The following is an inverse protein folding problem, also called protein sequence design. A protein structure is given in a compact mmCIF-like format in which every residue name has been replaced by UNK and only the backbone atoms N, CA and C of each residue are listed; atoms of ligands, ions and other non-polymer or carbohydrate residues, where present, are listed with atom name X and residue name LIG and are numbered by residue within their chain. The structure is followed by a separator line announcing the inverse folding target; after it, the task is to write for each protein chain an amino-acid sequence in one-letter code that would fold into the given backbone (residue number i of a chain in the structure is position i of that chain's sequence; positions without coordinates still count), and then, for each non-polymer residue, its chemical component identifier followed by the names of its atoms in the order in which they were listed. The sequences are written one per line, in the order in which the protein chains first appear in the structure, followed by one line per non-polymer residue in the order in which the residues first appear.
data_IF_037073129460
#
_entry.id   IF_037073129460
#
_cell.length_a   1.000
_cell.length_b   1.000
_cell.length_c   1.000
_cell.angle_alpha   90.00
_cell.angle_beta   90.00
_cell.angle_gamma   90.00
#
_symmetry.space_group_name_H-M   'P 1'
#
loop_
_entity.id
_entity.type
_entity.pdbx_description
1 polymer ?
#
# COMPACT_ATOMS: atom_id res chain seq x y z
N UNK A 1 -24.49 0.69 8.22
CA UNK A 1 -24.35 1.71 10.00
C UNK A 1 -23.00 2.51 9.03
N UNK A 2 -23.07 3.92 9.29
CA UNK A 2 -22.31 4.65 8.86
C UNK A 2 -20.87 4.25 10.04
N UNK A 3 -19.58 4.26 8.83
CA UNK A 3 -18.79 4.21 9.26
C UNK A 3 -17.95 5.39 10.54
N UNK A 4 -17.42 5.05 11.36
CA UNK A 4 -16.30 6.29 11.93
C UNK A 4 -15.48 6.57 11.10
N UNK A 5 -15.43 8.18 10.52
CA UNK A 5 -14.33 8.59 9.90
C UNK A 5 -12.86 8.35 10.77
N UNK A 6 -11.97 8.22 9.56
CA UNK A 6 -10.88 7.74 10.15
C UNK A 6 -10.00 8.81 10.25
N UNK A 7 -9.00 9.14 11.65
CA UNK A 7 -8.61 10.39 11.62
C UNK A 7 -8.17 11.21 10.28
N UNK A 8 -7.70 12.59 10.70
CA UNK A 8 -6.85 13.02 9.77
C UNK A 8 -5.96 12.80 10.09
N UNK A 9 -4.53 12.98 8.97
CA UNK A 9 -3.21 13.24 9.06
C UNK A 9 -2.73 14.46 9.59
N UNK A 10 -1.93 14.32 10.43
CA UNK A 10 -1.13 15.41 11.69
C UNK A 10 0.36 15.06 12.33
N UNK A 11 0.92 15.82 12.90
CA UNK A 11 1.97 15.54 13.89
C UNK A 11 1.17 15.83 15.38
N UNK A 12 1.30 14.84 16.01
CA UNK A 12 1.22 15.28 17.77
C UNK A 12 2.25 15.93 18.63
N UNK A 13 1.79 16.60 19.63
CA UNK A 13 2.79 17.81 20.39
C UNK A 13 3.96 16.17 20.93
N UNK A 14 3.73 15.12 21.21
CA UNK A 14 4.74 14.07 21.47
C UNK A 14 5.90 13.80 20.13
N UNK A 15 5.35 14.66 19.36
CA UNK A 15 6.48 14.19 17.65
C UNK A 15 6.13 12.91 17.29
N UNK A 16 4.61 12.40 17.46
CA UNK A 16 4.54 11.10 17.01
C UNK A 16 3.67 11.72 15.49
N UNK A 17 3.41 10.83 14.97
CA UNK A 17 2.54 10.89 13.59
C UNK A 17 1.47 10.29 13.27
N UNK A 18 -0.08 10.77 12.88
CA UNK A 18 -1.09 10.34 12.61
C UNK A 18 -0.79 10.55 10.84
N UNK A 19 -0.77 9.26 10.32
CA UNK A 19 -0.40 9.04 8.89
C UNK A 19 -1.82 8.39 8.15
N UNK A 20 -2.18 8.38 6.65
CA UNK A 20 -3.01 7.25 6.16
C UNK A 20 -1.29 6.45 4.82
N UNK A 21 -2.03 5.68 4.48
CA UNK A 21 -1.65 5.05 4.24
C UNK A 21 -2.55 3.99 3.60
N UNK A 22 -2.51 3.73 1.57
CA UNK A 22 -3.61 3.52 0.93
C UNK A 22 -2.56 2.37 0.22
N UNK A 23 -2.81 1.26 0.09
CA UNK A 23 -2.95 0.45 -0.78
C UNK A 23 -3.48 0.24 -1.69
N UNK A 24 -2.87 0.44 -3.37
CA UNK A 24 -3.97 -0.15 -4.30
C UNK A 24 -3.49 -0.75 -5.75
N UNK A 25 -4.04 -1.91 -5.97
CA UNK A 25 -3.51 -2.57 -7.44
C UNK A 25 -4.24 -1.82 -8.38
N UNK A 26 -3.72 -1.51 -9.17
CA UNK A 26 -4.28 0.15 -10.34
C UNK A 26 -4.37 -1.02 -12.18
N UNK A 27 -4.13 -2.04 -11.67
CA UNK A 27 -3.92 -2.58 -13.30
C UNK A 27 -3.39 -1.74 -14.33
N UNK A 28 -2.16 -1.28 -14.39
CA UNK A 28 -1.48 -0.74 -15.08
C UNK A 28 -1.94 -0.23 -16.05
N UNK A 29 -3.15 0.93 -14.91
CA UNK A 29 -3.81 2.24 -15.44
C UNK A 29 -4.32 1.85 -16.89
N UNK A 30 -5.28 0.82 -16.88
CA UNK A 30 -6.08 0.01 -17.89
C UNK A 30 -7.31 0.52 -18.20
N UNK A 31 -7.97 0.74 -17.18
CA UNK A 31 -9.43 1.10 -16.57
C UNK A 31 -9.60 3.00 -16.55
N UNK A 32 -10.85 2.82 -15.63
CA UNK A 32 -10.31 4.49 -15.82
C UNK A 32 -10.03 4.93 -14.89
N UNK A 33 -9.00 5.88 -15.33
CA UNK A 33 -7.59 6.96 -14.57
C UNK A 33 -8.16 8.35 -13.84
N UNK A 34 -9.16 8.45 -14.19
CA UNK A 34 -9.46 9.68 -13.45
C UNK A 34 -10.60 9.13 -12.25
N UNK A 35 -11.48 8.37 -12.33
CA UNK A 35 -11.69 7.68 -11.21
C UNK A 35 -10.90 7.31 -10.20
N UNK A 36 -10.03 6.60 -10.63
CA UNK A 36 -8.74 5.90 -10.29
C UNK A 36 -8.15 7.52 -8.82
N UNK A 37 -7.71 8.33 -9.70
CA UNK A 37 -7.39 9.74 -9.23
C UNK A 37 -7.92 9.70 -8.40
N UNK A 38 -9.53 10.33 -8.29
CA UNK A 38 -10.59 10.70 -7.43
C UNK A 38 -10.62 9.67 -6.19
N UNK A 39 -10.39 8.57 -6.61
CA UNK A 39 -10.35 7.55 -5.31
C UNK A 39 -9.16 7.94 -4.41
N UNK A 40 -7.80 7.81 -4.80
CA UNK A 40 -7.00 8.33 -4.29
C UNK A 40 -6.94 9.83 -3.81
N UNK A 41 -7.24 10.48 -4.27
CA UNK A 41 -7.38 11.88 -3.90
C UNK A 41 -8.11 12.42 -2.85
N UNK A 42 -9.49 11.74 -2.70
CA UNK A 42 -10.61 11.25 -1.49
C UNK A 42 -10.21 10.74 -0.33
N UNK A 43 -9.32 9.80 -0.33
CA UNK A 43 -8.93 8.90 0.13
C UNK A 43 -7.53 9.96 1.13
N UNK A 44 -6.84 10.79 0.99
CA UNK A 44 -5.90 11.60 1.15
C UNK A 44 -5.22 11.12 2.09
N UNK A 45 -4.51 10.19 1.22
CA UNK A 45 -3.23 9.61 1.96
C UNK A 45 -2.17 10.53 1.61
N UNK A 46 -1.07 9.93 2.78
CA UNK A 46 -0.05 10.75 2.90
C UNK A 46 1.06 9.56 2.12
N UNK A 47 1.21 8.44 2.13
CA UNK A 47 1.51 7.34 1.19
C UNK A 47 0.64 6.46 0.53
N UNK A 48 1.02 6.62 -1.25
CA UNK A 48 0.24 5.36 -1.58
C UNK A 48 1.01 4.20 -2.13
N UNK A 49 0.77 2.89 -1.39
CA UNK A 49 1.56 1.42 -1.87
C UNK A 49 0.70 1.09 -3.51
N UNK A 50 1.17 1.68 -4.51
CA UNK A 50 1.23 0.94 -5.63
C UNK A 50 1.53 -0.51 -5.92
N UNK A 51 0.61 -1.46 -6.66
CA UNK A 51 0.74 -2.69 -7.46
C UNK A 51 0.46 -2.49 -9.32
N UNK A 52 1.14 -3.28 -9.80
CA UNK A 52 0.73 -3.32 -11.12
C UNK A 52 0.85 -1.75 -11.71
N UNK A 53 1.73 -0.79 -11.56
CA UNK A 53 2.09 0.17 -12.44
C UNK A 53 2.43 -0.16 -13.28
N UNK A 54 1.75 1.19 -14.57
CA UNK A 54 2.72 0.80 -15.76
C UNK A 54 3.91 0.66 -15.90
N UNK A 55 4.60 -0.76 -16.95
CA UNK A 55 5.84 -0.59 -16.63
C UNK A 55 6.52 -0.71 -18.19
N UNK A 56 5.52 -0.23 -19.00
CA UNK A 56 6.10 -0.10 -20.63
C UNK A 56 6.17 1.37 -21.29
N UNK A 57 6.17 1.37 -22.23
CA UNK A 57 6.02 2.35 -22.72
C UNK A 57 5.29 4.04 -22.00
N UNK A 58 6.37 5.17 -21.93
CA UNK A 58 5.97 6.35 -21.08
C UNK A 58 5.05 6.36 -19.63
N UNK A 59 5.74 4.85 -18.86
CA UNK A 59 5.62 5.04 -17.81
C UNK A 59 5.68 5.27 -17.35
N UNK A 60 7.08 6.33 -16.74
CA UNK A 60 7.04 7.60 -15.72
C UNK A 60 5.96 8.62 -16.19
N UNK A 61 5.65 9.16 -17.34
CA UNK A 61 4.70 10.28 -17.65
C UNK A 61 3.41 9.78 -17.29
N UNK A 62 2.63 8.54 -16.97
CA UNK A 62 1.68 7.66 -17.00
C UNK A 62 1.37 7.83 -15.27
N UNK A 63 2.47 7.38 -14.73
CA UNK A 63 2.45 7.21 -13.51
C UNK A 63 2.50 9.36 -12.84
N UNK A 64 3.12 9.93 -13.47
CA UNK A 64 3.62 11.16 -13.11
C UNK A 64 2.14 12.15 -13.13
N UNK A 65 1.26 11.44 -14.15
CA UNK A 65 -0.15 12.19 -14.06
C UNK A 65 -1.12 11.92 -13.17
N UNK A 66 -0.69 10.32 -12.76
CA UNK A 66 -1.83 9.98 -11.76
C UNK A 66 -1.59 10.38 -10.92
N UNK A 67 0.08 10.63 -10.30
CA UNK A 67 -0.09 11.79 -9.15
C UNK A 67 -0.05 13.04 -8.62
N UNK A 68 0.25 13.52 -10.15
CA UNK A 68 -0.65 15.11 -9.97
C UNK A 68 -2.02 15.15 -9.87
N UNK A 69 -3.28 14.31 -10.71
CA UNK A 69 -4.58 14.47 -10.51
C UNK A 69 -4.78 13.85 -8.97
N UNK A 70 -4.15 12.67 -8.34
CA UNK A 70 -4.42 12.81 -7.15
C UNK A 70 -3.84 13.59 -6.00
N UNK A 71 -2.83 15.00 -6.42
CA UNK A 71 -2.60 15.24 -5.16
C UNK A 71 -1.11 14.77 -4.80
N UNK A 72 -0.53 13.75 -5.06
CA UNK A 72 0.74 13.18 -5.02
C UNK A 72 2.15 13.26 -5.46
N UNK A 73 2.85 12.92 -5.10
CA UNK A 73 4.19 12.69 -5.69
C UNK A 73 5.14 11.47 -5.83
N UNK A 74 5.97 11.03 -6.81
CA UNK A 74 6.25 10.09 -7.08
C UNK A 74 7.49 9.86 -6.56
N UNK A 75 7.79 8.65 -5.74
CA UNK A 75 9.01 8.69 -4.43
C UNK A 75 9.68 7.03 -5.08
N UNK A 76 9.32 6.38 -5.34
CA UNK A 76 10.21 5.16 -5.79
C UNK A 76 9.32 4.39 -6.56
N UNK A 77 9.59 3.07 -7.17
CA UNK A 77 9.35 2.35 -8.08
C UNK A 77 8.65 2.41 -9.60
N UNK A 78 7.42 1.61 -10.39
CA UNK A 78 7.63 1.47 -11.39
C UNK A 78 7.84 0.35 -12.10
N UNK A 79 8.49 0.30 -13.28
CA UNK A 79 9.14 -0.65 -13.97
C UNK A 79 10.34 -0.89 -13.15
N UNK A 80 11.63 0.03 -12.49
CA UNK A 80 12.98 -0.52 -11.87
C UNK A 80 12.38 -1.42 -10.62
N UNK A 81 10.99 -1.53 -10.57
CA UNK A 81 10.28 -2.64 -8.90
C UNK A 81 9.71 -3.51 -9.66
N UNK A 82 9.84 -3.41 -10.84
CA UNK A 82 8.63 -4.82 -12.09
C UNK A 82 7.18 -4.27 -11.64
N UNK A 83 6.69 -3.19 -11.05
CA UNK A 83 5.09 -2.86 -11.16
C UNK A 83 4.75 -2.51 -9.50
N UNK A 84 5.39 -2.97 -8.75
CA UNK A 84 5.36 -2.00 -6.96
C UNK A 84 5.60 -0.33 -7.50
N UNK A 85 5.31 0.36 -6.95
CA UNK A 85 5.35 2.32 -6.88
C UNK A 85 5.48 2.39 -5.43
N UNK A 86 5.72 3.73 -4.84
CA UNK A 86 5.60 4.65 -4.01
C UNK A 86 5.06 6.04 -4.19
N UNK A 87 4.20 6.44 -3.79
CA UNK A 87 4.02 7.83 -4.05
C UNK A 87 3.65 8.30 -2.92
N UNK A 88 3.70 9.77 -2.45
CA UNK A 88 3.78 10.46 -1.05
C UNK A 88 3.30 11.78 -1.27
N UNK A 89 2.42 12.21 0.08
CA UNK A 89 1.67 13.85 -0.05
C UNK A 89 3.30 14.73 0.30
N UNK A 90 3.10 16.00 0.06
CA UNK A 90 3.91 16.64 0.72
C UNK A 90 4.61 16.89 2.00
N UNK A 91 3.35 16.49 2.82
CA UNK A 91 4.44 16.09 4.68
C UNK A 91 5.32 15.15 4.55
N UNK A 92 5.80 14.44 3.34
CA UNK A 92 6.91 13.17 3.68
C UNK A 92 7.75 13.78 3.20
N UNK A 93 9.06 14.14 4.44
CA UNK A 93 10.51 13.77 4.15
C UNK A 93 11.22 12.77 3.62
N UNK A 94 12.08 12.74 2.57
CA UNK A 94 12.42 11.35 2.13
C UNK A 94 13.95 11.77 2.44
N UNK A 95 14.13 10.27 3.37
CA UNK A 95 15.59 10.21 3.83
C UNK A 95 16.09 9.17 2.03
N UNK A 96 15.78 8.07 1.98
CA UNK A 96 15.75 6.94 1.38
C UNK A 96 15.19 6.48 0.35
N UNK A 97 15.51 5.96 -1.13
CA UNK A 97 14.39 5.17 -1.58
C UNK A 97 15.40 4.26 -2.85
N UNK A 98 14.70 2.67 -2.46
CA UNK A 98 15.13 2.00 -3.38
C UNK A 98 14.09 1.30 -3.62
N UNK A 99 14.38 0.22 -5.42
CA UNK A 99 14.05 -0.33 -6.29
C UNK A 99 14.48 -1.54 -6.21
N UNK A 100 13.92 -2.99 -5.71
CA UNK A 100 14.72 -3.90 -5.74
C UNK A 100 13.72 -5.11 -6.32
N UNK A 101 14.50 -5.66 -7.50
CA UNK A 101 14.24 -6.83 -8.23
C UNK A 101 14.41 -8.04 -7.57
N UNK A 102 13.50 -8.58 -7.70
CA UNK A 102 13.40 -10.37 -6.77
C UNK A 102 13.90 -11.30 -7.83
N UNK A 103 14.81 -12.15 -7.53
CA UNK A 103 14.87 -13.20 -8.46
C UNK A 103 13.91 -13.97 -9.01
N UNK A 104 14.03 -13.84 -10.29
CA UNK A 104 13.18 -14.09 -11.63
C UNK A 104 13.02 -16.01 -11.30
N UNK A 105 12.04 -16.64 -11.44
CA UNK A 105 11.71 -17.86 -11.39
C UNK A 105 11.45 -18.20 -12.84
N UNK A 106 12.08 -19.29 -13.91
CA UNK A 106 12.01 -19.69 -15.08
C UNK A 106 9.99 -20.01 -15.40
N UNK A 107 9.44 -19.05 -16.05
CA UNK A 107 8.14 -19.63 -16.54
C UNK A 107 7.39 -18.61 -15.49
N UNK A 108 7.87 -17.66 -14.62
CA UNK A 108 6.86 -16.65 -13.59
C UNK A 108 6.91 -15.36 -14.57
N UNK A 109 6.69 -14.30 -13.70
CA UNK A 109 6.29 -12.86 -13.90
C UNK A 109 7.82 -12.47 -12.18
N UNK A 110 8.59 -11.57 -13.55
CA UNK A 110 9.50 -10.80 -12.41
C UNK A 110 8.73 -9.78 -11.37
N UNK A 111 8.57 -9.98 -11.06
CA UNK A 111 8.66 -9.40 -8.72
C UNK A 111 9.50 -8.30 -8.39
N UNK A 112 9.02 -7.67 -7.43
CA UNK A 112 10.05 -6.48 -7.03
C UNK A 112 9.46 -5.77 -5.81
N UNK A 113 10.29 -4.94 -5.36
CA UNK A 113 9.90 -3.96 -3.81
C UNK A 113 9.99 -2.68 -4.42
N UNK A 114 9.24 -1.71 -4.07
CA UNK A 114 9.23 -0.02 -4.68
C UNK A 114 9.56 0.21 -2.72
N UNK A 115 10.63 0.72 -2.33
CA UNK A 115 11.04 1.04 -0.58
C UNK A 115 11.08 2.44 -0.44
N UNK A 116 11.13 2.57 0.85
CA UNK A 116 11.88 4.38 0.84
C UNK A 116 11.93 4.20 2.54
N UNK A 117 12.70 4.91 2.94
CA UNK A 117 12.79 5.38 4.23
C UNK A 117 12.15 7.32 4.51
N UNK A 118 10.84 7.44 5.33
CA UNK A 118 10.42 8.34 5.30
C UNK A 118 10.26 9.18 6.60
N UNK A 119 10.35 10.14 6.79
CA UNK A 119 9.71 11.43 8.05
C UNK A 119 8.58 11.97 7.86
N UNK A 120 7.85 12.17 8.85
CA UNK A 120 6.64 13.07 9.40
C UNK A 120 6.87 13.25 10.32
N UNK A 121 7.45 14.48 10.49
CA UNK A 121 8.41 15.58 11.42
C UNK A 121 9.07 14.37 12.19
N UNK A 122 9.14 14.78 13.98
CA UNK A 122 10.21 13.31 14.24
C UNK A 122 9.75 11.91 14.25
N UNK A 123 8.59 11.24 13.27
CA UNK A 123 8.43 10.12 13.64
C UNK A 123 8.81 9.37 12.30
N UNK A 124 9.76 8.25 12.19
CA UNK A 124 10.88 8.14 11.06
C UNK A 124 10.19 6.72 10.94
N UNK A 125 9.76 6.62 9.59
CA UNK A 125 8.87 5.01 9.07
C UNK A 125 9.60 4.37 7.55
N UNK A 126 10.12 3.33 8.09
CA UNK A 126 10.37 2.26 6.42
C UNK A 126 9.01 1.46 5.92
N UNK A 127 8.95 2.24 4.64
CA UNK A 127 7.49 2.21 3.44
C UNK A 127 7.86 0.39 2.48
N UNK A 128 7.40 -0.26 2.41
CA UNK A 128 7.69 -1.25 0.81
C UNK A 128 6.33 -1.14 0.41
N UNK A 129 6.17 -1.30 -0.90
CA UNK A 129 5.07 -1.94 -1.55
C UNK A 129 5.38 -3.14 -2.37
N UNK A 130 4.41 -4.03 -2.58
CA UNK A 130 5.02 -5.33 -2.61
C UNK A 130 3.58 -6.05 -4.16
N UNK A 131 4.04 -6.76 -4.80
CA UNK A 131 3.33 -7.34 -5.68
C UNK A 131 3.73 -9.11 -5.92
N UNK A 132 2.93 -10.04 -4.78
CA UNK A 132 3.59 -11.61 -4.98
C UNK A 132 3.12 -11.93 -5.95
N UNK A 133 4.09 -13.15 -6.09
CA UNK A 133 3.62 -14.49 -7.13
C UNK A 133 2.18 -14.90 -6.83
N UNK A 134 1.67 -15.38 -8.48
CA UNK A 134 0.09 -16.22 -8.05
C UNK A 134 0.89 -17.42 -7.54
N UNK A 135 1.60 -18.17 -8.03
CA UNK A 135 3.05 -19.67 -7.71
C UNK A 135 2.77 -19.48 -6.13
N UNK A 136 2.45 -20.50 -5.32
CA UNK A 136 2.36 -20.59 -3.87
C UNK A 136 3.64 -20.62 -3.15
N UNK A 137 4.59 -21.21 -3.62
CA UNK A 137 5.72 -21.65 -3.39
C UNK A 137 6.63 -20.39 -3.48
N UNK A 138 6.94 -19.68 -4.61
CA UNK A 138 7.87 -18.29 -5.10
C UNK A 138 6.75 -17.32 -3.79
N UNK A 139 5.46 -17.51 -3.82
CA UNK A 139 4.86 -16.08 -2.82
C UNK A 139 5.41 -16.15 -1.77
N UNK A 140 5.61 -17.86 -1.21
CA UNK A 140 5.92 -17.94 0.43
C UNK A 140 7.49 -17.58 0.32
N UNK A 141 8.14 -17.90 -0.34
CA UNK A 141 9.49 -17.16 -0.41
C UNK A 141 9.94 -15.84 -0.43
N UNK A 142 9.18 -15.55 -1.24
CA UNK A 142 9.17 -13.75 -1.18
C UNK A 142 8.13 -12.87 -0.49
N UNK A 143 7.42 -13.76 0.21
CA UNK A 143 7.07 -13.20 1.96
C UNK A 143 8.01 -13.15 2.56
N UNK A 144 8.99 -14.00 3.21
CA UNK A 144 10.47 -13.81 3.35
C UNK A 144 11.78 -12.63 3.07
N UNK A 145 11.58 -12.90 2.13
CA UNK A 145 12.66 -11.63 1.16
C UNK A 145 11.59 -10.22 1.94
N UNK A 146 10.31 -10.40 1.76
CA UNK A 146 9.53 -8.76 2.28
C UNK A 146 10.31 -8.52 3.82
N UNK A 147 10.21 -9.65 4.83
CA UNK A 147 10.65 -9.40 6.17
C UNK A 147 12.16 -8.62 5.80
N UNK A 148 12.92 -10.18 5.83
CA UNK A 148 14.19 -9.24 5.39
C UNK A 148 14.81 -8.01 4.80
N UNK A 149 13.87 -7.72 4.19
CA UNK A 149 14.05 -6.07 3.28
C UNK A 149 13.37 -4.85 4.08
N UNK A 150 12.43 -5.38 4.72
CA UNK A 150 11.59 -4.25 6.29
C UNK A 150 12.93 -3.98 6.99
N UNK A 151 13.38 -4.98 7.36
CA UNK A 151 14.29 -5.04 8.34
C UNK A 151 15.67 -4.13 7.80
N UNK A 152 16.48 -4.92 6.54
CA UNK A 152 17.04 -4.30 6.27
C UNK A 152 16.94 -2.47 5.73
N UNK A 153 15.70 -2.18 6.10
CA UNK A 153 15.41 -0.25 6.63
C UNK A 153 16.17 0.49 7.49
N UNK A 154 16.56 -0.43 7.91
CA UNK A 154 16.73 0.12 9.14
C UNK A 154 16.20 1.08 10.20
N UNK A 155 14.64 0.96 10.31
CA UNK A 155 13.84 1.75 10.83
C UNK A 155 13.17 1.34 11.99
N UNK A 156 12.77 2.21 12.87
CA UNK A 156 12.28 1.37 14.16
C UNK A 156 10.44 0.55 13.94
N UNK A 157 10.33 1.73 12.70
CA UNK A 157 8.50 1.53 12.65
C UNK A 157 8.93 1.44 11.18
N UNK A 158 7.93 0.60 10.61
CA UNK A 158 8.23 0.43 8.93
C UNK A 158 6.29 -0.22 8.89
N UNK A 159 5.90 -0.13 7.26
CA UNK A 159 5.05 -0.64 6.70
C UNK A 159 4.84 -1.12 6.12
N UNK A 160 4.30 -2.18 5.43
CA UNK A 160 4.04 -3.17 3.98
C UNK A 160 2.66 -3.28 3.87
N UNK A 161 2.87 -3.31 2.35
CA UNK A 161 1.27 -3.57 2.07
C UNK A 161 1.25 -3.76 0.59
N UNK A 162 0.21 -3.96 0.21
CA UNK A 162 0.13 -4.83 -1.63
C UNK A 162 -0.53 -5.78 -1.74
N UNK A 163 -0.53 -6.41 -3.17
CA UNK A 163 -1.52 -7.60 -3.44
C UNK A 163 -0.63 -8.95 -3.35
N UNK A 164 -0.97 -9.26 -1.94
CA UNK A 164 0.03 -10.43 -1.49
C UNK A 164 -0.23 -11.75 -2.42
N UNK A 165 -1.19 -12.11 -3.17
CA UNK A 165 -2.04 -13.11 -3.81
C UNK A 165 -2.76 -14.18 -2.95
N UNK A 166 -2.55 -13.82 -1.99
CA UNK A 166 -2.75 -14.70 -0.66
C UNK A 166 -4.09 -14.55 0.70
N UNK A 167 -4.79 -15.00 1.34
CA UNK A 167 -5.92 -15.07 1.80
C UNK A 167 -4.96 -15.01 3.20
N UNK A 168 -5.71 -14.29 4.56
CA UNK A 168 -5.58 -14.93 5.37
C UNK A 168 -5.34 -15.92 6.06
N UNK A 169 -5.81 -17.22 5.77
CA UNK A 169 -5.77 -18.29 6.43
C UNK A 169 -4.42 -19.04 4.51
N UNK A 170 -3.84 -18.35 3.81
CA UNK A 170 -2.57 -18.76 3.46
C UNK A 170 -1.54 -18.67 4.40
N UNK A 171 -0.35 -19.75 3.70
CA UNK A 171 0.75 -19.70 4.34
C UNK A 171 1.70 -18.30 4.42
N UNK A 172 1.58 -17.90 3.18
CA UNK A 172 2.24 -16.47 2.86
C UNK A 172 1.73 -15.29 4.04
N UNK A 173 0.15 -15.05 3.59
CA UNK A 173 -0.14 -14.38 4.51
C UNK A 173 0.04 -14.56 6.35
N UNK A 174 0.05 -15.75 6.79
CA UNK A 174 0.04 -16.72 8.17
C UNK A 174 1.52 -15.81 8.08
N UNK A 175 2.45 -16.25 7.89
CA UNK A 175 3.47 -15.72 7.81
C UNK A 175 4.12 -14.15 8.07
N UNK A 176 3.48 -13.54 7.49
CA UNK A 176 3.67 -11.86 7.46
C UNK A 176 3.12 -11.64 9.10
N UNK A 177 1.26 -12.01 9.45
CA UNK A 177 0.70 -11.65 10.11
C UNK A 177 1.85 -12.07 11.50
N UNK A 178 2.09 -13.22 11.49
CA UNK A 178 3.00 -13.93 12.73
C UNK A 178 4.68 -12.89 12.96
N UNK A 179 4.69 -11.67 12.21
CA UNK A 179 6.06 -11.10 12.36
C UNK A 179 5.60 -9.60 12.33
N UNK A 180 4.77 -9.20 11.89
CA UNK A 180 3.87 -7.51 11.71
C UNK A 180 2.28 -7.77 12.40
N UNK A 181 1.90 -6.81 12.43
CA UNK A 181 0.37 -6.70 12.56
C UNK A 181 -0.49 -6.28 11.28
N UNK A 182 -1.69 -7.12 10.97
CA UNK A 182 -2.41 -7.23 10.28
C UNK A 182 -3.46 -6.08 10.06
N UNK A 183 -3.35 -5.15 9.59
CA UNK A 183 -3.93 -3.59 9.81
C UNK A 183 -5.74 -4.06 10.03
N UNK A 184 -6.04 -4.79 9.23
CA UNK A 184 -7.68 -5.12 8.93
C UNK A 184 -7.92 -6.22 10.36
N UNK A 185 -6.91 -7.17 10.96
CA UNK A 185 -7.46 -7.68 11.92
C UNK A 185 -6.90 -7.62 12.99
N UNK A 186 -6.38 -6.22 13.13
CA UNK A 186 -6.06 -4.96 14.11
C UNK A 186 -7.18 -4.15 14.34
N UNK A 187 -7.80 -3.73 13.35
CA UNK A 187 -8.84 -2.62 13.89
C UNK A 187 -9.43 -2.90 12.60
N UNK A 188 -10.54 -3.10 12.65
CA UNK A 188 -11.19 -3.28 11.35
C UNK A 188 -12.35 -2.05 11.10
N UNK A 189 -11.89 -1.37 9.68
CA UNK A 189 -12.37 -0.14 9.34
C UNK A 189 -12.98 -0.61 8.00
N UNK A 190 -14.26 -0.24 7.50
CA UNK A 190 -14.91 0.02 6.26
C UNK A 190 -14.98 -1.30 5.75
N UNK A 191 -14.96 -1.94 4.62
CA UNK A 191 -15.40 -3.24 4.01
C UNK A 191 -13.97 -4.09 4.30
N UNK A 192 -13.90 -5.45 4.00
CA UNK A 192 -12.87 -6.05 4.35
C UNK A 192 -12.34 -6.82 2.87
N UNK A 193 -13.10 -7.23 1.89
CA UNK A 193 -12.78 -7.69 1.03
C UNK A 193 -12.39 -6.64 -0.58
N UNK A 194 -11.17 -7.47 -1.00
CA UNK A 194 -10.54 -6.04 -2.17
C UNK A 194 -10.51 -6.77 -3.35
N UNK A 195 -11.28 -8.17 -3.72
CA UNK A 195 -11.34 -8.50 -4.86
C UNK A 195 -12.31 -9.61 -4.77
N UNK A 196 -12.98 -9.79 -6.40
CA UNK A 196 -13.20 -8.42 -7.19
C UNK A 196 -14.32 -7.41 -7.13
N UNK A 197 -13.80 -6.43 -7.34
CA UNK A 197 -15.07 -5.44 -7.37
C UNK A 197 -15.48 -5.71 -7.36
N UNK A 198 -16.65 -6.05 -8.11
CA UNK A 198 -17.93 -6.08 -8.75
C UNK A 198 -18.69 -7.19 -7.55
N UNK A 199 -18.12 -8.05 -6.87
CA UNK A 199 -18.87 -9.07 -5.99
C UNK A 199 -17.98 -9.35 -4.93
N UNK A 200 -16.80 -8.35 -3.88
CA UNK A 200 -16.18 -8.73 -3.30
C UNK A 200 -15.95 -9.70 -2.68
N UNK A 201 -14.97 -10.89 -2.59
CA UNK A 201 -15.25 -12.50 -1.80
C UNK A 201 -14.24 -12.45 -1.36
N UNK A 202 -12.72 -11.89 -1.22
CA UNK A 202 -11.59 -12.05 -1.11
C UNK A 202 -11.01 -11.00 -0.75
N UNK A 203 -9.86 -11.02 0.63
CA UNK A 203 -9.01 -10.11 0.80
C UNK A 203 -7.63 -10.53 0.54
N UNK A 204 -7.01 -10.01 -0.39
CA UNK A 204 -5.55 -10.45 -0.84
C UNK A 204 -4.26 -9.38 -1.13
N UNK A 205 -5.48 -8.04 -0.77
CA UNK A 205 -4.51 -6.60 -0.98
C UNK A 205 -4.55 -6.99 1.11
N UNK A 206 -3.45 -6.22 1.46
CA UNK A 206 -3.19 -5.86 2.59
C UNK A 206 -2.43 -4.91 3.30
N UNK A 207 -2.48 -4.43 4.25
CA UNK A 207 -1.50 -2.95 5.08
C UNK A 207 -1.37 -4.02 6.05
N UNK A 208 0.61 -3.95 6.06
CA UNK A 208 1.01 -4.42 7.57
C UNK A 208 1.65 -3.45 8.33
N UNK A 209 1.90 -3.30 9.38
CA UNK A 209 2.32 -2.85 10.35
C UNK A 209 3.39 -3.13 11.20
N UNK A 210 4.58 -2.99 11.96
CA UNK A 210 5.25 -3.18 12.92
C UNK A 210 4.51 -2.75 14.06
N UNK A 211 5.14 -4.10 15.09
CA UNK A 211 4.63 -4.04 16.76
C UNK A 211 4.27 -2.63 17.18
N UNK A 212 4.85 -1.77 17.23
CA UNK A 212 5.22 -0.52 17.50
C UNK A 212 4.42 0.70 17.09
N UNK A 213 4.12 0.54 15.60
CA UNK A 213 2.59 1.41 15.56
C UNK A 213 1.58 0.87 15.67
N UNK A 214 1.07 1.92 16.38
CA UNK A 214 -0.59 1.56 16.43
C UNK A 214 -1.48 2.19 15.04
N UNK A 215 -2.35 1.20 15.01
CA UNK A 215 -3.66 0.90 13.99
C UNK A 215 -4.29 1.47 14.48
N UNK A 216 -5.22 2.56 13.83
CA UNK A 216 -6.98 3.28 14.16
C UNK A 216 -7.40 3.13 13.41
N UNK A 217 -7.34 2.10 12.33
CA UNK A 217 -8.37 1.98 11.55
C UNK A 217 -7.38 0.99 10.05
N UNK A 218 -7.91 -0.23 9.56
CA UNK A 218 -7.49 -0.08 8.34
C UNK A 218 -8.87 -1.03 7.67
N UNK A 219 -9.15 -1.02 5.85
CA UNK A 219 -9.97 -1.52 5.50
C UNK A 219 -10.30 -1.21 3.88
N UNK A 220 -11.00 -1.23 3.13
CA UNK A 220 -11.82 -0.96 2.25
C UNK A 220 -12.97 0.25 2.80
N UNK A 221 -12.06 1.32 1.88
CA UNK A 221 -13.08 3.11 1.77
C UNK A 221 -14.75 2.67 1.41
N UNK A 222 -15.48 2.30 1.44
CA UNK A 222 -16.89 1.70 1.31
C UNK A 222 -17.18 3.26 1.99
N UNK A 223 -18.11 4.03 1.71
CA UNK A 223 -18.75 4.98 2.75
C UNK A 223 -17.74 5.71 3.21
N UNK A 224 -16.65 6.16 2.47
CA UNK A 224 -15.61 7.34 3.18
C UNK A 224 -15.97 8.06 2.82
N UNK A 225 -15.83 9.42 3.09
CA UNK A 225 -15.90 10.75 2.27
C UNK A 225 -15.58 11.49 0.97
N UNK A 226 -16.30 11.49 -0.04
CA UNK A 226 -15.33 11.16 -1.49
C UNK A 226 -15.35 10.51 -2.29
N UNK A 227 -15.67 8.94 -1.22
CA UNK A 227 -15.36 7.94 -2.11
C UNK A 227 -16.49 7.16 -2.57
N UNK A 228 -16.97 7.16 -4.37
CA UNK A 228 -18.08 6.94 -4.53
C UNK A 228 -18.18 5.41 -5.16
N UNK A 229 -18.87 4.22 -4.88
CA UNK A 229 -18.83 2.84 -5.46
C UNK A 229 -18.76 2.91 -6.63
N UNK A 230 -19.53 3.79 -7.41
CA UNK A 230 -19.21 4.08 -9.19
C UNK A 230 -17.89 4.28 -9.43
N UNK A 231 -16.84 5.21 -8.73
CA UNK A 231 -15.54 5.20 -8.60
C UNK A 231 -14.56 4.28 -8.39
N UNK A 232 -14.89 3.86 -7.25
CA UNK A 232 -14.54 2.51 -7.04
C UNK A 232 -14.55 1.43 -7.87
N UNK A 233 -15.62 1.11 -8.15
CA UNK A 233 -16.00 -0.10 -9.30
C UNK A 233 -15.24 0.62 -10.83
N UNK A 234 -15.13 1.92 -11.26
CA UNK A 234 -14.54 2.18 -12.43
C UNK A 234 -13.22 1.72 -12.39
N UNK A 235 -12.43 2.74 -11.52
CA UNK A 235 -11.20 2.88 -11.27
C UNK A 235 -10.18 1.44 -11.64
N UNK A 236 -10.53 0.27 -11.41
CA UNK A 236 -9.61 -1.05 -11.64
C UNK A 236 -10.40 -2.10 -11.03
N UNK A 237 -9.74 -3.44 -11.20
CA UNK A 237 -10.53 -4.46 -10.63
C UNK A 237 -10.39 -5.15 -8.85
N UNK A 238 -9.69 -4.59 -8.39
CA UNK A 238 -9.30 -4.61 -6.93
C UNK A 238 -9.79 -3.55 -6.30
N UNK A 239 -10.38 -3.36 -5.05
CA UNK A 239 -10.42 -2.21 -3.95
C UNK A 239 -9.40 -1.96 -3.20
N UNK A 240 -9.43 -0.86 -2.37
CA UNK A 240 -7.92 -0.13 -2.18
C UNK A 240 -8.48 -0.60 -0.28
N UNK A 241 -7.29 -0.71 0.21
CA UNK A 241 -7.32 -0.65 1.51
C UNK A 241 -6.26 0.54 1.93
N UNK A 242 -7.41 1.38 2.89
CA UNK A 242 -6.94 3.27 3.57
C UNK A 242 -6.72 2.05 4.51
N UNK A 243 -5.47 2.14 5.47
CA UNK A 243 -4.92 2.40 7.15
C UNK A 243 -4.86 3.81 7.48
N UNK A 244 -5.41 4.20 8.57
CA UNK A 244 -4.93 5.16 9.62
C UNK A 244 -4.26 4.57 10.48
N UNK A 245 -2.39 5.35 10.16
CA UNK A 245 -1.49 4.64 11.36
C UNK A 245 -0.93 5.76 12.84
N UNK A 246 -0.22 5.79 13.37
CA UNK A 246 -0.36 6.36 14.69
C UNK A 246 1.40 5.83 14.77
N UNK A 247 2.49 6.37 14.03
CA UNK A 247 3.80 6.36 14.20
C UNK A 247 4.59 7.06 15.28
N UNK A 248 5.11 6.49 16.61
CA UNK A 248 5.53 7.37 16.99
C UNK A 248 7.11 7.81 16.78
N UNK A 249 7.58 8.49 17.68
CA UNK A 249 8.62 9.60 17.19
C UNK A 249 10.06 8.47 17.04
N UNK A 250 10.82 8.96 16.45
CA UNK A 250 12.11 8.24 16.63
C UNK A 250 13.35 8.94 16.71
#
# INVERSE_FOLDING_TARGET
MATTPLPHSHTEPDGSAVIRVLSYNIRSMRDDTDALARVIGACAPDLVLIQEAPRFFRWRKKLARLAAASGQMILSGGAPAAGPALLCSLRATVERTEDVLLPLTPGQFRRGFATAVVRFGAARLGVLSCHLSLDADERHEQGGMLLDRLAALGTPHAVAGGDLNDRPDGRTFERLAASLQDGWATRPWGAEHTWIRDAPHRRIDAVFATKGVEILGCGVPLGHPGVTETDLRAATDHLPVLAALRVPAS
#
